data_IF_428798284902
#
_entry.id   IF_428798284902
#
_cell.length_a   1.000
_cell.length_b   1.000
_cell.length_c   1.000
_cell.angle_alpha   90.00
_cell.angle_beta   90.00
_cell.angle_gamma   90.00
#
_symmetry.space_group_name_H-M   'P 1'
#
loop_
_entity.id
_entity.type
_entity.pdbx_description
1 polymer ?
#
# COMPACT_ATOMS: atom_id res chain seq x y z
N UNK A 1 -43.34 -16.00 -38.69
CA UNK A 1 -42.20 -15.72 -40.01
C UNK A 1 -42.26 -14.12 -39.70
N UNK A 2 -41.06 -13.71 -38.80
CA UNK A 2 -39.65 -14.28 -39.39
C UNK A 2 -39.04 -13.57 -37.91
N UNK A 3 -37.89 -14.12 -37.34
CA UNK A 3 -37.37 -13.66 -36.39
C UNK A 3 -35.94 -12.96 -37.02
N UNK A 4 -34.96 -12.17 -36.49
CA UNK A 4 -33.91 -11.63 -37.23
C UNK A 4 -32.87 -11.76 -35.79
N UNK A 5 -31.95 -12.58 -35.97
CA UNK A 5 -31.09 -12.73 -34.99
C UNK A 5 -29.50 -11.80 -36.00
N UNK A 6 -29.08 -10.95 -35.26
CA UNK A 6 -27.39 -10.20 -35.93
C UNK A 6 -26.80 -10.97 -34.75
N UNK A 7 -26.06 -11.99 -35.03
CA UNK A 7 -24.48 -12.70 -34.79
C UNK A 7 -23.61 -12.02 -35.59
N UNK A 8 -22.84 -10.94 -34.63
CA UNK A 8 -21.67 -9.76 -35.48
C UNK A 8 -20.55 -10.77 -34.92
N UNK A 9 -20.15 -11.98 -35.62
CA UNK A 9 -18.63 -12.64 -34.83
C UNK A 9 -17.60 -12.20 -36.02
N UNK A 10 -17.04 -11.46 -35.05
CA UNK A 10 -15.69 -10.20 -35.74
C UNK A 10 -14.47 -11.48 -35.73
N UNK A 11 -14.21 -12.21 -36.48
CA UNK A 11 -13.12 -12.89 -37.27
C UNK A 11 -11.37 -12.04 -36.35
N UNK A 12 -10.56 -12.89 -35.36
CA UNK A 12 -9.47 -12.68 -35.30
C UNK A 12 -8.33 -12.46 -36.56
N UNK A 13 -8.77 -12.48 -37.64
CA UNK A 13 -7.77 -12.22 -38.63
C UNK A 13 -7.99 -10.80 -39.14
N UNK A 14 -8.50 -9.52 -38.78
CA UNK A 14 -8.25 -8.45 -39.14
C UNK A 14 -7.62 -7.36 -37.75
N UNK A 15 -7.60 -8.38 -37.00
CA UNK A 15 -6.13 -7.76 -36.34
C UNK A 15 -4.44 -7.86 -36.54
N UNK A 16 -4.80 -8.56 -37.66
CA UNK A 16 -2.92 -9.41 -37.65
C UNK A 16 -2.17 -8.67 -38.72
N UNK A 17 -3.47 -8.43 -40.03
CA UNK A 17 -2.59 -7.32 -41.05
C UNK A 17 -2.54 -6.41 -41.46
N UNK A 18 -2.54 -5.42 -39.76
CA UNK A 18 -1.98 -4.38 -39.34
C UNK A 18 -0.66 -4.25 -39.09
N UNK A 19 -0.15 -5.08 -38.17
CA UNK A 19 1.40 -4.96 -38.25
C UNK A 19 2.36 -5.77 -39.27
N UNK A 20 2.23 -5.88 -40.23
CA UNK A 20 2.83 -7.17 -41.25
C UNK A 20 3.45 -5.47 -42.30
N UNK A 21 3.03 -4.44 -42.47
CA UNK A 21 3.39 -3.08 -43.20
C UNK A 21 4.50 -2.38 -42.60
N UNK A 22 4.41 -2.61 -41.16
CA UNK A 22 5.69 -1.41 -40.67
C UNK A 22 7.04 -1.61 -40.91
N UNK A 23 7.21 -2.82 -40.65
CA UNK A 23 8.88 -3.41 -41.38
C UNK A 23 9.27 -3.37 -42.44
N UNK A 24 8.48 -3.61 -43.39
CA UNK A 24 8.83 -3.15 -45.12
C UNK A 24 9.27 -1.94 -45.16
N UNK A 25 10.57 -1.60 -44.84
CA UNK A 25 11.08 0.10 -45.45
C UNK A 25 12.02 0.61 -43.70
N UNK A 26 12.31 -0.36 -43.09
CA UNK A 26 12.81 0.21 -41.79
C UNK A 26 14.43 -0.02 -41.99
N UNK A 27 14.95 1.20 -41.54
CA UNK A 27 16.49 1.14 -41.97
C UNK A 27 17.04 0.67 -40.11
N UNK A 28 18.42 0.00 -40.66
CA UNK A 28 18.89 -0.44 -39.15
C UNK A 28 18.64 0.07 -37.66
N UNK A 29 18.48 1.84 -37.87
CA UNK A 29 18.40 2.95 -37.08
C UNK A 29 17.32 2.76 -36.81
N UNK A 30 16.08 2.70 -37.10
CA UNK A 30 14.88 2.23 -37.24
C UNK A 30 15.07 0.86 -36.42
N UNK A 31 15.36 -0.06 -36.50
CA UNK A 31 15.35 -1.24 -36.03
C UNK A 31 15.77 -0.85 -34.69
N UNK A 32 17.00 -1.12 -34.34
CA UNK A 32 17.79 -0.29 -33.07
C UNK A 32 17.00 0.26 -32.65
N UNK A 33 16.35 1.39 -32.72
CA UNK A 33 15.91 1.69 -32.03
C UNK A 33 14.15 1.30 -31.26
N UNK A 34 13.52 0.48 -32.14
CA UNK A 34 12.59 0.16 -31.99
C UNK A 34 13.29 -1.07 -31.08
N UNK A 35 14.18 -1.62 -30.42
CA UNK A 35 14.65 -3.04 -29.58
C UNK A 35 15.27 -2.25 -28.68
N UNK A 36 15.65 -1.04 -28.99
CA UNK A 36 16.28 -0.07 -26.91
C UNK A 36 14.43 -0.01 -26.22
N UNK A 37 13.51 0.08 -27.21
CA UNK A 37 12.32 0.64 -26.69
C UNK A 37 11.43 -0.37 -26.37
N UNK A 38 11.66 -1.78 -26.76
CA UNK A 38 11.05 -3.04 -26.65
C UNK A 38 11.82 -2.99 -24.76
N UNK A 39 12.99 -3.20 -24.88
CA UNK A 39 14.08 -3.18 -23.77
C UNK A 39 13.53 -2.69 -22.41
N UNK A 40 13.09 -1.16 -23.26
CA UNK A 40 12.91 -0.13 -21.65
C UNK A 40 10.98 -0.26 -21.45
N UNK A 41 10.48 -0.76 -22.66
CA UNK A 41 8.87 -1.42 -21.85
C UNK A 41 8.81 -2.47 -21.34
N UNK A 42 9.82 -3.57 -21.52
CA UNK A 42 9.76 -4.74 -20.45
C UNK A 42 10.44 -4.36 -19.16
N UNK A 43 11.25 -3.37 -18.93
CA UNK A 43 12.06 -3.08 -17.71
C UNK A 43 11.12 -1.92 -16.72
N UNK A 44 9.78 -1.48 -17.06
CA UNK A 44 9.24 -0.48 -16.74
C UNK A 44 8.03 -1.18 -16.46
N UNK A 45 7.76 -2.08 -16.80
CA UNK A 45 6.37 -3.25 -16.89
C UNK A 45 6.90 -4.01 -15.74
N UNK A 46 8.08 -4.51 -15.57
CA UNK A 46 8.52 -5.49 -14.54
C UNK A 46 8.46 -4.75 -13.50
N UNK A 47 9.40 -3.55 -13.51
CA UNK A 47 9.43 -2.08 -12.00
C UNK A 47 7.63 -2.24 -11.34
N UNK A 48 7.02 -1.55 -12.74
CA UNK A 48 5.64 -1.57 -11.74
C UNK A 48 4.86 -2.56 -11.30
N UNK A 49 5.29 -3.77 -11.66
CA UNK A 49 4.84 -5.20 -11.47
C UNK A 49 5.10 -5.54 -10.16
N UNK A 50 6.55 -5.08 -9.94
CA UNK A 50 7.37 -5.46 -8.87
C UNK A 50 6.31 -4.68 -7.12
N UNK A 51 6.13 -3.40 -8.14
CA UNK A 51 5.61 -2.45 -7.08
C UNK A 51 3.96 -2.95 -6.70
N UNK A 52 3.06 -3.34 -7.18
CA UNK A 52 2.24 -3.52 -7.26
C UNK A 52 1.83 -4.99 -6.83
N UNK A 53 2.61 -5.58 -6.68
CA UNK A 53 2.73 -6.94 -6.27
C UNK A 53 3.41 -7.12 -4.71
N UNK A 54 3.43 -5.87 -4.20
CA UNK A 54 4.22 -5.63 -3.25
C UNK A 54 3.16 -4.58 -2.37
N UNK A 55 2.47 -3.88 -2.97
CA UNK A 55 1.49 -2.77 -2.37
C UNK A 55 0.50 -3.40 -1.99
N UNK A 56 0.08 -4.67 -2.14
CA UNK A 56 -1.19 -5.62 -1.89
C UNK A 56 -2.14 -4.60 -1.65
N UNK A 57 -2.95 -4.69 -0.67
CA UNK A 57 -3.78 -3.93 -0.69
C UNK A 57 -3.80 -1.66 -0.41
N UNK A 58 -2.50 -1.96 -0.17
CA UNK A 58 -2.20 -0.17 -0.36
C UNK A 58 -2.08 0.24 -1.44
N UNK A 59 -2.03 -0.63 -2.81
CA UNK A 59 -2.49 -0.22 -3.88
C UNK A 59 -3.71 0.58 -4.58
N UNK A 60 -3.58 2.19 -4.66
CA UNK A 60 -4.66 2.94 -4.79
C UNK A 60 -5.46 2.59 -6.34
N UNK A 61 -4.21 2.61 -7.45
CA UNK A 61 -4.66 2.24 -8.43
C UNK A 61 -3.62 1.13 -9.03
N UNK A 62 -4.28 0.34 -10.34
CA UNK A 62 -3.08 0.04 -11.10
C UNK A 62 -2.05 0.32 -11.78
N UNK A 63 -0.99 -0.01 -12.26
CA UNK A 63 0.05 0.87 -12.90
C UNK A 63 -0.51 1.45 -13.75
N UNK A 64 0.33 2.61 -13.45
CA UNK A 64 -0.17 3.76 -15.02
C UNK A 64 1.31 3.90 -15.59
N UNK A 65 1.38 4.41 -16.96
CA UNK A 65 2.30 4.36 -17.86
C UNK A 65 2.39 5.62 -18.72
N UNK A 66 3.77 5.98 -18.90
CA UNK A 66 3.85 6.82 -19.88
C UNK A 66 4.91 6.38 -21.04
N UNK A 67 3.89 6.57 -22.39
CA UNK A 67 4.22 6.05 -23.58
C UNK A 67 5.38 6.72 -24.56
N UNK A 68 6.25 6.00 -25.19
CA UNK A 68 6.55 6.72 -26.36
C UNK A 68 6.22 5.77 -27.95
N UNK A 69 5.48 6.18 -28.88
CA UNK A 69 5.49 5.78 -30.50
C UNK A 69 7.01 5.55 -31.03
N UNK A 70 6.91 4.39 -31.45
CA UNK A 70 8.16 3.85 -32.41
C UNK A 70 7.98 4.42 -33.81
N UNK A 71 8.85 4.04 -34.51
CA UNK A 71 8.60 4.40 -36.22
C UNK A 71 8.09 2.94 -36.42
N UNK A 72 7.73 2.06 -35.64
CA UNK A 72 6.75 1.36 -36.27
C UNK A 72 4.89 1.34 -35.96
N UNK A 73 5.17 2.37 -35.42
CA UNK A 73 4.05 3.13 -35.06
C UNK A 73 3.27 2.66 -33.55
N UNK A 74 3.70 2.03 -32.81
CA UNK A 74 3.53 0.91 -31.67
C UNK A 74 3.95 1.67 -30.45
N UNK A 75 3.04 2.09 -29.73
CA UNK A 75 3.63 2.80 -28.01
C UNK A 75 4.27 1.83 -27.00
N UNK A 76 5.29 2.25 -26.42
CA UNK A 76 6.48 1.46 -25.50
C UNK A 76 6.06 2.19 -24.46
N UNK A 77 6.28 1.50 -23.21
CA UNK A 77 6.12 2.52 -21.68
C UNK A 77 7.47 2.65 -21.68
N UNK A 78 7.75 4.05 -21.38
CA UNK A 78 9.35 4.55 -20.91
C UNK A 78 9.59 4.56 -19.69
N UNK A 79 8.09 4.82 -19.34
CA UNK A 79 8.22 5.42 -17.40
C UNK A 79 6.74 4.72 -16.90
N UNK A 80 6.47 4.79 -15.46
CA UNK A 80 5.19 4.17 -15.03
C UNK A 80 5.63 4.87 -13.04
N UNK A 81 4.17 4.48 -12.84
CA UNK A 81 3.92 4.44 -11.27
C UNK A 81 2.88 3.77 -10.86
N UNK A 82 3.03 3.61 -9.44
CA UNK A 82 1.49 2.71 -9.01
C UNK A 82 1.32 3.71 -7.69
N UNK A 83 0.42 3.68 -7.56
CA UNK A 83 -0.41 5.10 -5.81
C UNK A 83 -0.31 4.02 -5.48
N UNK A 84 0.42 3.88 -4.06
CA UNK A 84 0.30 3.74 -2.82
C UNK A 84 -0.16 4.46 -1.96
N UNK A 85 -0.69 3.91 -0.88
CA UNK A 85 -1.55 4.80 -0.14
C UNK A 85 -0.58 4.95 1.28
N UNK A 86 -0.44 6.40 1.27
CA UNK A 86 0.67 6.77 2.30
C UNK A 86 -0.13 7.56 3.48
N UNK A 87 -1.38 7.02 3.50
CA UNK A 87 -2.02 7.50 5.10
C UNK A 87 -1.58 6.56 6.21
N UNK A 88 -1.70 7.26 7.19
CA UNK A 88 -1.54 6.94 8.71
C UNK A 88 -2.74 5.75 8.79
N UNK A 89 -2.73 4.18 9.72
CA UNK A 89 -3.53 4.18 10.04
C UNK A 89 -4.01 4.15 11.32
N UNK A 90 -5.78 3.93 11.88
CA UNK A 90 -6.23 4.47 12.47
C UNK A 90 -5.82 4.00 14.61
N UNK A 91 -4.51 3.61 14.31
CA UNK A 91 -4.17 3.51 15.55
C UNK A 91 -2.31 2.99 15.71
N UNK A 92 -1.38 3.62 16.17
CA UNK A 92 -0.04 3.58 15.87
C UNK A 92 0.63 2.51 15.73
N UNK A 93 -0.05 0.87 16.16
CA UNK A 93 0.02 -0.17 15.59
C UNK A 93 -0.10 -0.74 14.52
N UNK A 94 -1.79 0.03 14.01
CA UNK A 94 -2.05 -0.49 12.63
C UNK A 94 -1.06 0.65 11.45
N UNK A 95 -0.90 1.91 12.04
CA UNK A 95 0.37 3.16 11.54
C UNK A 95 1.47 1.91 11.04
N UNK A 96 2.46 1.46 12.19
CA UNK A 96 3.57 0.64 12.27
C UNK A 96 3.17 -0.59 11.06
N UNK A 97 2.27 -1.11 11.43
CA UNK A 97 1.87 -1.99 9.93
C UNK A 97 2.21 -1.58 8.53
N UNK A 98 1.12 -0.63 8.65
CA UNK A 98 0.91 -0.02 7.08
C UNK A 98 2.42 0.71 6.79
N UNK A 99 3.01 1.61 7.63
CA UNK A 99 4.22 1.82 7.00
C UNK A 99 5.07 0.55 6.73
N UNK A 100 5.42 -0.21 7.37
CA UNK A 100 6.42 -1.40 6.94
C UNK A 100 5.93 -1.60 5.56
N UNK A 101 4.35 -1.81 5.13
CA UNK A 101 3.68 -2.60 4.10
C UNK A 101 4.37 -1.25 2.92
N UNK A 102 3.89 0.01 3.17
CA UNK A 102 4.67 1.15 1.96
C UNK A 102 5.99 1.23 2.08
N UNK A 103 6.87 0.97 3.15
CA UNK A 103 8.45 0.82 2.74
C UNK A 103 8.84 -0.51 1.90
N UNK A 104 7.91 -1.91 2.06
CA UNK A 104 8.42 -2.82 1.26
C UNK A 104 7.77 -2.37 0.03
N UNK A 105 6.39 -1.94 -0.44
CA UNK A 105 5.84 -2.10 -1.62
C UNK A 105 6.97 -0.80 -2.65
N UNK A 106 7.15 0.14 -2.18
CA UNK A 106 8.50 0.71 -2.22
C UNK A 106 9.31 0.37 -2.95
N UNK A 107 10.13 -0.32 -2.13
CA UNK A 107 11.76 -1.04 -2.17
C UNK A 107 11.43 -2.34 -2.56
N UNK A 108 10.32 -2.56 -3.66
CA UNK A 108 10.17 -3.78 -4.25
C UNK A 108 10.79 -4.34 -5.78
N UNK A 109 11.19 -3.13 -6.14
CA UNK A 109 11.89 -3.29 -7.68
C UNK A 109 13.23 -3.52 -6.89
N UNK A 110 14.08 -4.11 -8.04
CA UNK A 110 15.38 -4.56 -7.65
C UNK A 110 16.07 -3.07 -7.81
N UNK A 111 15.63 -2.16 -8.54
CA UNK A 111 16.41 -0.92 -8.68
C UNK A 111 15.49 0.57 -8.62
N UNK A 112 15.09 0.61 -6.76
CA UNK A 112 13.94 0.93 -6.80
C UNK A 112 15.02 3.08 -7.27
N UNK A 113 13.82 3.76 -7.69
CA UNK A 113 13.67 4.81 -8.37
C UNK A 113 14.28 6.02 -7.49
N UNK A 114 14.80 7.07 -7.13
CA UNK A 114 14.92 8.19 -6.16
C UNK A 114 13.25 8.57 -5.63
N UNK A 115 12.24 8.52 -6.30
CA UNK A 115 10.92 8.47 -5.99
C UNK A 115 10.61 7.43 -4.81
N UNK A 116 10.61 6.45 -4.87
CA UNK A 116 10.46 5.35 -4.53
C UNK A 116 11.40 5.08 -3.16
N UNK A 117 12.61 5.37 -3.53
CA UNK A 117 13.15 5.63 -1.98
C UNK A 117 12.84 6.67 -0.76
N UNK A 118 12.51 7.55 -1.69
CA UNK A 118 11.91 8.62 -0.98
C UNK A 118 10.48 8.84 0.14
N UNK A 119 9.39 7.67 -0.60
CA UNK A 119 8.74 6.88 0.38
C UNK A 119 8.83 6.12 0.97
N UNK A 120 9.84 5.43 0.46
CA UNK A 120 10.49 4.37 1.58
C UNK A 120 11.26 5.21 3.31
N UNK A 121 11.52 6.41 2.46
CA UNK A 121 11.95 7.44 3.94
C UNK A 121 10.83 7.70 4.36
N UNK A 122 9.75 8.12 3.56
CA UNK A 122 8.74 9.08 4.77
C UNK A 122 7.73 7.74 5.21
N UNK A 123 8.10 6.65 4.89
CA UNK A 123 7.84 5.32 5.64
C UNK A 123 8.11 5.36 6.96
N UNK A 124 9.41 5.00 6.32
CA UNK A 124 10.49 4.69 7.62
C UNK A 124 10.09 6.01 8.86
N UNK A 125 10.06 7.17 8.34
CA UNK A 125 9.20 7.96 9.67
C UNK A 125 7.82 7.98 10.44
N UNK A 126 7.01 8.23 9.41
CA UNK A 126 5.62 7.68 10.01
C UNK A 126 6.12 6.41 10.79
N UNK A 127 6.57 5.26 11.18
CA UNK A 127 6.39 3.87 11.69
C UNK A 127 7.29 4.76 13.16
N UNK A 128 8.60 5.42 12.84
CA UNK A 128 9.40 5.98 14.28
C UNK A 128 8.32 6.93 14.70
N UNK A 129 7.33 7.43 14.52
CA UNK A 129 6.37 8.73 15.18
C UNK A 129 5.24 7.76 15.83
N UNK A 130 5.30 6.30 15.05
CA UNK A 130 4.00 5.53 15.46
C UNK A 130 4.48 5.02 16.80
N UNK A 131 5.76 4.42 16.76
CA UNK A 131 6.12 3.57 17.63
C UNK A 131 6.10 4.63 18.85
N UNK A 132 6.85 6.20 18.79
CA UNK A 132 6.99 6.65 19.93
C UNK A 132 5.55 7.03 20.80
N UNK A 133 4.19 6.87 19.93
CA UNK A 133 3.12 7.04 20.26
C UNK A 133 2.56 5.73 21.11
N UNK A 134 2.95 4.81 20.50
CA UNK A 134 2.34 3.80 21.20
C UNK A 134 3.04 3.49 22.67
N UNK A 135 4.34 3.86 22.42
CA UNK A 135 5.36 3.84 23.83
C UNK A 135 4.92 4.60 24.91
N UNK A 136 3.98 5.65 24.50
CA UNK A 136 3.32 7.06 25.12
C UNK A 136 2.33 6.50 25.96
N UNK A 137 1.11 5.85 24.80
CA UNK A 137 -0.02 5.29 25.37
C UNK A 137 0.25 4.12 26.09
N UNK A 138 1.47 2.83 26.37
CA UNK A 138 1.66 2.38 27.14
C UNK A 138 1.82 2.98 28.72
N UNK A 139 2.92 3.99 28.83
CA UNK A 139 3.15 4.39 29.83
C UNK A 139 2.00 5.30 30.46
N UNK A 140 1.12 5.77 29.72
CA UNK A 140 -0.10 6.52 30.34
C UNK A 140 -1.46 5.27 31.11
N UNK A 141 -1.40 4.34 30.55
CA UNK A 141 -2.40 3.61 30.77
C UNK A 141 -1.55 2.83 31.83
N UNK A 142 -0.10 2.57 32.17
CA UNK A 142 0.26 2.20 33.86
C UNK A 142 -0.32 2.90 34.98
N UNK A 143 -0.36 4.40 34.24
CA UNK A 143 -0.91 5.64 35.71
C UNK A 143 -2.09 5.24 35.59
N UNK A 144 -3.24 5.37 34.53
CA UNK A 144 -4.65 5.14 34.99
C UNK A 144 -4.87 3.97 35.96
N UNK A 145 -4.12 2.53 35.41
CA UNK A 145 -4.52 1.81 36.08
C UNK A 145 -4.07 1.10 37.40
N UNK A 146 -3.53 2.50 38.43
CA UNK A 146 -3.17 2.49 39.64
C UNK A 146 -3.89 3.60 40.51
N UNK A 147 -5.36 4.16 39.91
CA UNK A 147 -5.69 5.34 40.39
C UNK A 147 -5.40 5.08 42.51
N UNK A 148 -4.85 5.47 43.18
CA UNK A 148 -4.86 5.04 44.60
C UNK A 148 -6.00 5.56 45.65
N UNK A 149 -7.35 6.22 44.45
CA UNK A 149 -8.36 6.16 45.36
C UNK A 149 -9.21 5.03 45.04
N UNK A 150 -9.10 4.35 44.13
CA UNK A 150 -9.74 2.60 43.82
C UNK A 150 -9.11 1.56 44.80
N UNK A 151 -7.51 1.67 44.86
CA UNK A 151 -7.36 0.85 46.12
C UNK A 151 -7.66 0.64 47.01
N UNK A 152 -7.78 2.27 47.70
CA UNK A 152 -7.71 2.72 49.19
C UNK A 152 -9.44 2.27 49.24
N UNK A 153 -10.09 2.66 48.35
CA UNK A 153 -12.18 2.41 48.55
C UNK A 153 -11.87 0.82 48.25
N UNK A 154 -10.94 -0.25 47.53
CA UNK A 154 -10.99 -1.81 47.85
C UNK A 154 -10.74 -1.64 49.27
N UNK A 155 -9.32 -1.89 49.78
CA UNK A 155 -9.03 -2.36 51.43
C UNK A 155 -10.03 -1.50 52.39
N UNK A 156 -10.72 -0.23 51.79
CA UNK A 156 -11.99 -0.29 53.01
C UNK A 156 -12.74 -0.61 53.22
N UNK A 157 -13.30 -1.28 52.25
CA UNK A 157 -14.65 -2.85 51.78
C UNK A 157 -13.59 -4.25 52.35
N UNK A 158 -12.69 -4.27 52.01
CA UNK A 158 -12.06 -5.83 52.72
C UNK A 158 -12.15 -6.13 53.90
N UNK A 159 -12.04 -4.50 54.95
CA UNK A 159 -11.82 -4.80 56.39
C UNK A 159 -12.98 -4.93 56.82
N UNK A 160 -13.60 -5.83 57.38
CA UNK A 160 -14.89 -6.33 58.31
C UNK A 160 -15.11 -5.24 59.10
N UNK A 161 -16.35 -4.68 58.88
CA UNK A 161 -16.79 -3.44 59.79
C UNK A 161 -16.59 -3.90 61.99
N UNK A 162 -16.28 -3.18 62.39
CA UNK A 162 -16.17 -3.82 64.00
C UNK A 162 -17.93 -3.88 64.35
N UNK A 163 -17.95 -4.88 65.17
CA UNK A 163 -19.29 -5.20 65.59
C UNK A 163 -20.05 -3.79 65.73
N UNK A 164 -21.56 -3.11 66.33
CA UNK A 164 -21.92 -2.11 66.63
C UNK A 164 -21.56 -2.29 68.31
N UNK A 165 -21.74 -1.17 68.91
CA UNK A 165 -21.06 -1.06 70.50
C UNK A 165 -22.70 -1.75 71.05
N UNK A 166 -22.53 -2.38 71.85
CA UNK A 166 -24.30 -2.51 72.49
C UNK A 166 -24.08 -1.90 73.78
N UNK A 167 -25.26 -0.83 73.71
CA UNK A 167 -25.74 0.24 73.99
C UNK A 167 -26.67 -0.55 75.54
N UNK A 168 -25.67 -0.85 76.95
CA UNK A 168 -25.95 -1.03 77.76
C UNK A 168 -27.07 -0.05 78.73
N UNK A 169 -28.22 0.30 78.75
CA UNK A 169 -28.97 0.76 78.56
C UNK A 169 -29.75 0.01 80.20
N UNK A 170 -29.44 -0.09 81.28
CA UNK A 170 -29.51 -0.51 83.02
C UNK A 170 -29.52 0.65 84.02
N UNK A 171 -29.96 0.98 85.27
CA UNK A 171 -30.23 1.96 85.56
C UNK A 171 -29.83 1.47 87.04
#
# INVERSE_FOLDING_TARGET
MSSVTVTASATPAALAQRAAPARAGMTPQDLALIDKLKARDAEVRQHEQAHLAAAGGLALSGASYTYQRGPNGVNYAVGGEVRIDTSAGSTPQETINRARAMAAAALAPAEPSGADRAVAAQAAQLEQQARAELAAEQSGQTHDGADPRRQVLQRAYDTTPPAPPTLDTFA
#
